data_IF_498848339359
#
_entry.id   IF_498848339359
#
_cell.length_a   1.000
_cell.length_b   1.000
_cell.length_c   1.000
_cell.angle_alpha   90.00
_cell.angle_beta   90.00
_cell.angle_gamma   90.00
#
_symmetry.space_group_name_H-M   'P 1'
#
loop_
_entity.id
_entity.type
_entity.pdbx_description
1 polymer ?
#
# COMPACT_ATOMS: atom_id res chain seq x y z
N UNK A 1 -2.35 7.30 24.72
CA UNK A 1 -2.71 6.83 23.12
C UNK A 1 -1.47 7.65 22.46
N UNK A 2 -0.58 6.90 21.66
CA UNK A 2 0.01 7.62 20.71
C UNK A 2 -0.29 8.19 19.73
N UNK A 3 -1.70 8.08 18.71
CA UNK A 3 -2.08 8.93 18.24
C UNK A 3 -2.50 10.02 18.38
N UNK A 4 -2.57 10.26 19.97
CA UNK A 4 -2.79 11.87 20.51
C UNK A 4 -1.71 12.62 20.88
N UNK A 5 -0.43 12.13 20.97
CA UNK A 5 0.80 12.21 21.44
C UNK A 5 1.25 13.68 20.62
N UNK A 6 1.47 13.40 19.44
CA UNK A 6 1.48 14.10 18.38
C UNK A 6 1.07 15.59 18.81
N UNK A 7 -0.25 16.01 18.61
CA UNK A 7 -1.07 16.53 18.64
C UNK A 7 -1.29 17.20 20.69
N UNK A 8 0.10 17.14 21.39
CA UNK A 8 0.27 17.16 22.71
C UNK A 8 1.53 17.80 22.55
N UNK A 9 2.49 17.54 22.09
CA UNK A 9 4.16 17.20 21.48
C UNK A 9 4.17 18.91 20.85
N UNK A 10 3.31 19.60 19.85
CA UNK A 10 3.70 20.27 19.40
C UNK A 10 2.64 21.07 18.52
N UNK A 11 1.88 21.86 19.33
CA UNK A 11 1.09 23.14 18.77
C UNK A 11 -0.46 23.11 19.37
N UNK A 12 -0.45 22.47 20.47
CA UNK A 12 -1.87 22.43 20.51
C UNK A 12 -1.03 22.89 22.16
N UNK A 13 -1.00 24.67 22.62
CA UNK A 13 -1.13 24.88 23.40
C UNK A 13 -2.16 23.95 24.85
N UNK A 14 -1.16 24.18 26.02
CA UNK A 14 -2.29 23.43 27.26
C UNK A 14 -3.24 24.51 27.71
N UNK A 15 -3.41 25.13 27.48
CA UNK A 15 -4.88 25.77 27.83
C UNK A 15 -6.47 25.46 26.37
N UNK A 16 -5.74 25.12 25.37
CA UNK A 16 -6.70 24.06 24.68
C UNK A 16 -7.51 22.89 25.22
N UNK A 17 -6.81 22.41 25.53
CA UNK A 17 -7.07 21.11 26.32
C UNK A 17 -7.94 21.28 27.95
N UNK A 18 -8.17 22.43 28.67
CA UNK A 18 -9.11 22.84 29.56
C UNK A 18 -10.57 23.02 28.89
N UNK A 19 -10.94 23.06 27.12
CA UNK A 19 -12.10 22.47 27.15
C UNK A 19 -12.77 21.08 27.08
N UNK A 20 -11.76 19.99 27.36
CA UNK A 20 -12.14 18.91 27.39
C UNK A 20 -12.91 18.57 29.09
N UNK A 21 -14.23 17.56 28.66
CA UNK A 21 -14.88 17.22 30.50
C UNK A 21 -13.99 16.49 30.70
N UNK A 22 -14.01 16.65 32.43
CA UNK A 22 -13.48 15.95 33.11
C UNK A 22 -13.34 14.52 33.32
N UNK A 23 -12.43 13.90 32.69
CA UNK A 23 -12.36 12.13 32.00
C UNK A 23 -12.63 12.30 30.95
N UNK A 24 -12.25 13.01 30.26
CA UNK A 24 -12.69 12.45 28.50
C UNK A 24 -12.22 11.25 27.97
N UNK A 25 -13.25 10.58 27.02
CA UNK A 25 -13.10 8.95 26.30
C UNK A 25 -12.60 9.56 25.42
N UNK A 26 -11.79 8.71 24.57
CA UNK A 26 -10.81 8.25 23.34
C UNK A 26 -11.98 9.39 22.17
N UNK A 27 -13.27 8.79 22.13
CA UNK A 27 -13.97 9.48 21.34
C UNK A 27 -14.23 11.18 21.65
N UNK A 28 -14.73 11.25 22.46
CA UNK A 28 -14.27 12.85 23.06
C UNK A 28 -13.38 13.42 22.40
N UNK A 29 -12.06 13.21 22.83
CA UNK A 29 -10.96 13.54 22.59
C UNK A 29 -10.44 13.93 21.04
N UNK A 30 -11.32 12.57 20.23
CA UNK A 30 -11.53 12.30 18.60
C UNK A 30 -12.35 13.83 18.05
N UNK A 31 -13.62 13.82 18.49
CA UNK A 31 -14.28 14.86 18.21
C UNK A 31 -13.61 16.18 18.39
N UNK A 32 -12.58 16.80 19.71
CA UNK A 32 -12.60 17.78 20.01
C UNK A 32 -11.35 18.05 18.90
N UNK A 33 -10.33 16.84 18.38
CA UNK A 33 -9.41 17.34 17.44
C UNK A 33 -10.07 17.73 16.08
N UNK A 34 -11.05 16.90 15.94
CA UNK A 34 -11.48 16.81 14.28
C UNK A 34 -12.32 18.32 14.31
N UNK A 35 -12.39 19.13 15.42
CA UNK A 35 -13.13 20.31 15.58
C UNK A 35 -12.06 21.41 15.04
N UNK A 36 -11.30 21.49 16.27
CA UNK A 36 -9.93 22.26 15.90
C UNK A 36 -9.39 22.00 14.61
N UNK A 37 -8.89 20.75 13.74
CA UNK A 37 -8.90 20.69 12.57
C UNK A 37 -9.62 21.51 11.35
N UNK A 38 -11.05 21.23 11.19
CA UNK A 38 -12.03 21.88 10.85
C UNK A 38 -11.99 23.42 11.29
N UNK A 39 -11.77 24.14 12.11
CA UNK A 39 -11.52 25.53 12.74
C UNK A 39 -10.17 26.23 11.35
N UNK A 40 -8.78 25.31 11.58
CA UNK A 40 -7.94 26.00 10.80
C UNK A 40 -8.18 25.13 9.52
N UNK A 41 -8.76 24.42 8.99
CA UNK A 41 -8.87 24.11 7.29
C UNK A 41 -9.23 25.34 6.70
N UNK A 42 -10.92 25.48 7.93
CA UNK A 42 -11.82 26.99 7.13
C UNK A 42 -10.80 28.56 6.99
N UNK A 43 -9.89 28.15 8.19
CA UNK A 43 -9.08 29.62 8.33
C UNK A 43 -7.94 29.69 7.10
N UNK A 44 -7.43 28.69 6.97
CA UNK A 44 -6.88 28.47 5.72
C UNK A 44 -7.20 28.90 4.47
N UNK A 45 -8.23 28.30 3.92
CA UNK A 45 -9.31 28.55 2.81
C UNK A 45 -9.65 30.22 2.78
N UNK A 46 -9.85 30.79 4.42
CA UNK A 46 -10.50 32.33 4.02
C UNK A 46 -8.99 33.22 3.75
N UNK A 47 -8.17 32.68 4.58
CA UNK A 47 -6.52 33.35 4.30
C UNK A 47 -6.22 33.02 2.81
N UNK A 48 -6.50 32.20 2.37
CA UNK A 48 -5.98 32.29 1.10
C UNK A 48 -7.06 32.97 -0.20
N UNK A 49 -8.08 33.26 0.03
CA UNK A 49 -8.52 34.24 -0.83
C UNK A 49 -8.76 35.89 -0.54
N UNK A 50 -8.05 35.99 0.86
CA UNK A 50 -7.63 37.24 1.27
C UNK A 50 -6.32 37.33 0.40
N UNK A 51 -5.44 36.15 0.48
CA UNK A 51 -4.12 36.50 -0.04
C UNK A 51 -3.94 36.84 -1.75
N UNK A 52 -5.09 35.94 -2.11
CA UNK A 52 -5.29 35.93 -4.18
C UNK A 52 -5.93 37.10 -4.36
N UNK A 53 -6.67 37.93 -3.45
CA UNK A 53 -7.81 38.93 -3.64
C UNK A 53 -7.08 40.48 -3.01
N UNK A 54 -5.94 40.14 -2.96
CA UNK A 54 -5.20 41.31 -2.31
C UNK A 54 -4.52 41.64 -3.73
N UNK A 55 -4.76 43.40 -3.67
CA UNK A 55 -3.36 44.09 -4.60
C UNK A 55 -2.21 44.49 -3.97
N UNK A 56 -1.89 44.64 -2.81
CA UNK A 56 -0.75 45.22 -1.89
C UNK A 56 -0.50 44.18 -0.99
N UNK A 57 0.63 44.26 -0.55
CA UNK A 57 1.15 43.86 0.80
C UNK A 57 0.64 42.77 1.67
N UNK A 58 1.30 41.34 1.13
CA UNK A 58 0.52 40.55 1.66
C UNK A 58 1.26 39.51 2.37
N UNK A 59 2.42 39.84 2.70
CA UNK A 59 3.92 39.25 3.20
C UNK A 59 3.10 38.61 4.55
N UNK A 60 2.86 39.95 5.40
CA UNK A 60 2.55 39.23 6.94
C UNK A 60 1.16 37.90 6.48
N UNK A 61 0.15 38.23 5.86
CA UNK A 61 -1.04 37.22 5.98
C UNK A 61 -0.36 36.04 5.15
N UNK A 62 0.64 35.91 4.23
CA UNK A 62 1.60 34.89 3.55
C UNK A 62 2.37 33.95 4.63
N UNK A 63 2.89 34.50 5.71
CA UNK A 63 3.56 34.20 6.52
C UNK A 63 2.68 33.07 7.28
N UNK A 64 1.30 34.18 8.06
CA UNK A 64 0.30 33.40 8.71
C UNK A 64 -0.36 32.20 7.67
N UNK A 65 -0.65 31.99 7.07
CA UNK A 65 -1.32 30.95 5.66
C UNK A 65 -0.23 29.99 5.81
N UNK A 66 1.02 30.54 5.42
CA UNK A 66 2.51 29.25 5.57
C UNK A 66 2.55 28.36 6.82
N UNK A 67 2.54 29.19 7.82
CA UNK A 67 2.51 28.77 9.41
C UNK A 67 1.55 27.91 9.39
N UNK A 68 -0.09 28.34 9.21
CA UNK A 68 -0.78 27.55 10.02
C UNK A 68 -1.15 25.76 8.47
N UNK A 69 -0.42 26.35 7.03
CA UNK A 69 -0.38 24.98 6.48
C UNK A 69 0.41 24.14 6.73
N UNK A 70 1.87 24.84 6.90
CA UNK A 70 3.07 23.86 7.90
C UNK A 70 1.92 22.76 8.93
N UNK A 71 1.34 23.55 9.71
CA UNK A 71 0.73 23.09 10.83
C UNK A 71 0.04 21.55 10.73
N UNK A 72 -0.86 22.09 9.55
CA UNK A 72 -1.27 21.04 9.26
C UNK A 72 -1.09 19.87 8.10
N UNK A 73 -0.61 20.52 7.52
CA UNK A 73 0.24 19.71 6.45
C UNK A 73 0.97 18.08 7.47
N UNK A 74 1.58 18.68 8.71
CA UNK A 74 2.03 18.02 9.46
C UNK A 74 1.48 16.86 10.14
N UNK A 75 0.28 17.22 10.98
CA UNK A 75 -0.66 16.46 11.20
C UNK A 75 -1.45 15.36 10.48
N UNK A 76 -1.51 15.88 8.73
CA UNK A 76 -2.02 15.07 8.15
C UNK A 76 -0.89 14.19 8.00
N UNK A 77 0.25 14.43 7.77
CA UNK A 77 1.66 13.50 7.55
C UNK A 77 1.45 12.10 8.78
N UNK A 78 1.53 12.71 9.89
CA UNK A 78 1.60 12.08 11.52
C UNK A 78 0.08 11.06 11.38
N UNK A 79 -1.34 11.45 11.19
CA UNK A 79 -1.80 10.61 10.57
C UNK A 79 -1.65 9.49 9.87
N UNK A 80 -1.03 9.88 8.40
CA UNK A 80 -0.70 8.63 7.51
C UNK A 80 0.22 7.79 8.00
N UNK A 81 1.06 8.18 8.96
CA UNK A 81 2.36 7.31 9.41
C UNK A 81 1.36 6.45 10.89
N UNK A 82 0.38 6.99 10.89
CA UNK A 82 -0.11 6.59 12.75
C UNK A 82 -1.28 5.04 11.73
N UNK A 83 -1.79 5.61 10.57
CA UNK A 83 -2.28 4.75 9.41
C UNK A 83 -1.86 3.31 9.45
N UNK A 84 -0.16 3.81 9.12
CA UNK A 84 0.41 2.86 8.24
C UNK A 84 1.04 1.63 9.40
N UNK A 85 1.03 2.41 10.67
CA UNK A 85 1.16 1.35 11.92
C UNK A 85 0.36 0.14 12.18
N UNK A 86 -1.17 0.51 12.25
CA UNK A 86 -2.21 0.03 12.45
C UNK A 86 -2.43 -0.69 11.01
N UNK A 87 -2.52 -0.90 9.73
CA UNK A 87 -2.09 -2.07 8.78
C UNK A 87 -0.80 -2.76 8.56
N UNK A 88 0.50 -2.44 9.52
CA UNK A 88 1.22 -3.36 10.04
C UNK A 88 0.79 -4.27 10.80
N UNK A 89 0.60 -3.23 12.10
CA UNK A 89 -0.05 -4.58 13.18
C UNK A 89 -1.00 -5.68 13.13
N UNK A 90 -2.27 -5.13 11.92
CA UNK A 90 -2.92 -5.57 11.48
C UNK A 90 -2.33 -6.82 10.22
N UNK A 91 -1.41 -6.74 9.56
CA UNK A 91 -0.61 -7.22 8.69
C UNK A 91 -0.25 -8.61 9.68
N UNK A 92 0.42 -8.29 10.50
CA UNK A 92 1.46 -9.03 11.68
C UNK A 92 0.55 -10.00 12.27
N UNK A 93 -0.83 -9.96 12.51
CA UNK A 93 -1.96 -10.09 13.15
C UNK A 93 -1.98 -11.40 12.27
N UNK A 94 -2.57 -10.68 11.23
CA UNK A 94 -3.61 -11.69 10.39
C UNK A 94 -1.98 -12.97 9.92
N UNK A 95 -1.18 -12.87 9.90
CA UNK A 95 0.09 -14.09 10.12
C UNK A 95 0.41 -14.81 10.89
N UNK A 96 -0.22 -14.57 11.83
CA UNK A 96 -0.85 -15.47 13.54
C UNK A 96 -1.51 -16.14 13.50
N UNK A 97 -1.49 -17.37 14.15
CA UNK A 97 -2.88 -17.89 14.46
C UNK A 97 -3.76 -17.33 15.29
N UNK A 98 -4.75 -17.41 14.36
CA UNK A 98 -6.27 -17.14 15.40
C UNK A 98 -6.40 -18.05 16.69
N UNK A 99 -7.59 -17.77 17.37
CA UNK A 99 -8.00 -18.17 18.57
C UNK A 99 -8.57 -19.34 18.33
N UNK A 100 -8.79 -19.99 17.28
CA UNK A 100 -9.18 -21.58 16.93
C UNK A 100 -7.71 -22.45 16.75
N UNK A 101 -6.53 -21.64 16.70
CA UNK A 101 -5.15 -21.84 16.41
C UNK A 101 -5.18 -22.44 14.86
N UNK A 102 -6.07 -21.52 13.70
CA UNK A 102 -5.46 -21.65 12.58
C UNK A 102 -5.60 -20.43 11.77
N UNK A 103 -4.40 -20.42 10.56
CA UNK A 103 -4.43 -18.96 9.42
C UNK A 103 -5.49 -18.74 9.54
N UNK A 104 -5.18 -17.66 9.33
CA UNK A 104 -6.67 -16.71 8.36
C UNK A 104 -6.58 -17.02 6.94
N UNK A 105 -7.84 -16.86 6.27
CA UNK A 105 -7.90 -17.12 5.14
C UNK A 105 -7.23 -16.07 4.32
N UNK A 106 -6.91 -16.05 2.59
CA UNK A 106 -6.02 -15.37 2.14
C UNK A 106 -6.99 -14.41 2.02
N UNK A 107 -8.09 -13.91 1.89
CA UNK A 107 -8.81 -13.12 1.51
C UNK A 107 -8.65 -11.92 2.50
N UNK A 108 -8.18 -12.19 3.81
CA UNK A 108 -7.85 -10.82 5.02
C UNK A 108 -6.85 -10.53 4.28
N UNK A 109 -5.82 -11.15 4.21
CA UNK A 109 -4.60 -10.46 4.01
C UNK A 109 -4.43 -9.87 2.12
N UNK A 110 -5.28 -10.32 0.94
CA UNK A 110 -5.25 -10.01 -0.41
C UNK A 110 -5.93 -8.21 -0.02
N UNK A 111 -7.23 -8.33 0.95
CA UNK A 111 -7.96 -7.28 1.08
C UNK A 111 -7.22 -5.99 2.16
N UNK A 112 -6.76 -6.59 2.92
CA UNK A 112 -5.63 -5.07 3.49
C UNK A 112 -4.95 -4.62 2.64
N UNK A 113 -4.30 -5.58 1.93
CA UNK A 113 -3.72 -5.17 0.76
C UNK A 113 -4.01 -4.44 -0.36
N UNK A 114 -4.96 -4.68 -0.59
CA UNK A 114 -5.91 -4.13 -1.80
C UNK A 114 -7.37 -4.83 -1.75
N UNK A 115 -8.19 -4.02 -1.84
CA UNK A 115 -10.03 -4.99 -1.81
C UNK A 115 -9.95 -5.91 -3.51
N UNK A 116 -10.27 -6.62 -2.58
CA UNK A 116 -10.52 -7.87 -4.33
C UNK A 116 -12.29 -7.40 -4.80
N UNK A 117 -11.81 -7.48 -6.35
CA UNK A 117 -12.51 -6.59 -7.08
C UNK A 117 -12.60 -5.49 -7.05
N UNK A 118 -11.66 -4.85 -6.89
CA UNK A 118 -11.15 -3.45 -7.10
C UNK A 118 -10.64 -3.11 -7.79
N UNK A 119 -10.48 -1.43 -8.05
CA UNK A 119 -9.72 -1.11 -8.92
C UNK A 119 -9.42 0.07 -8.45
N UNK A 120 -7.85 1.25 -9.20
CA UNK A 120 -7.78 2.24 -8.72
C UNK A 120 -8.79 3.45 -8.89
N UNK A 121 -9.91 3.02 -9.66
CA UNK A 121 -10.86 3.98 -9.63
C UNK A 121 -12.39 3.61 -8.95
N UNK A 122 -12.05 2.99 -8.27
CA UNK A 122 -13.38 2.31 -7.08
C UNK A 122 -12.89 2.53 -5.91
N UNK A 123 -11.70 1.97 -5.22
CA UNK A 123 -11.14 1.94 -4.38
C UNK A 123 -10.16 2.91 -3.64
N UNK A 124 -10.98 3.72 -2.44
CA UNK A 124 -10.61 4.78 -1.96
C UNK A 124 -8.99 4.62 -1.39
N UNK A 125 -8.09 5.78 -1.51
CA UNK A 125 -6.70 5.97 -0.88
C UNK A 125 -6.31 5.13 0.02
N UNK A 126 -6.91 5.17 1.15
CA UNK A 126 -6.82 5.06 2.41
C UNK A 126 -6.94 3.50 2.67
N UNK A 127 -7.54 2.60 1.73
CA UNK A 127 -7.73 0.57 1.35
C UNK A 127 -6.87 0.73 0.68
N UNK A 128 -5.55 1.31 -0.12
CA UNK A 128 -4.73 0.87 -1.11
C UNK A 128 -3.58 0.64 -0.29
N UNK A 129 -3.12 -0.17 0.25
CA UNK A 129 -2.11 -0.51 1.09
C UNK A 129 -0.39 -1.70 0.43
N UNK A 130 -0.95 -1.30 -0.77
CA UNK A 130 -0.17 -1.89 -1.65
C UNK A 130 1.18 -1.45 -1.72
N UNK A 131 1.77 -0.37 -0.86
CA UNK A 131 3.15 0.13 -0.10
C UNK A 131 3.62 -1.16 0.74
N UNK A 132 2.74 -2.09 1.25
CA UNK A 132 3.84 -3.15 1.94
C UNK A 132 4.44 -3.81 1.16
N UNK A 133 4.24 -4.46 -0.13
CA UNK A 133 4.88 -4.62 -0.49
C UNK A 133 6.23 -3.99 -1.22
N UNK A 134 6.34 -3.02 -2.24
CA UNK A 134 7.02 -1.56 -2.27
C UNK A 134 6.33 -0.72 -2.64
N UNK A 135 7.23 0.40 -1.86
CA UNK A 135 6.84 1.95 -2.07
C UNK A 135 6.36 2.49 -3.30
N UNK A 136 6.95 1.68 -4.39
CA UNK A 136 7.41 1.87 -6.01
C UNK A 136 5.81 1.96 -6.22
N UNK A 137 5.31 0.58 -5.75
CA UNK A 137 3.77 0.51 -6.42
C UNK A 137 2.94 1.13 -6.17
N UNK A 138 2.97 2.66 -5.37
CA UNK A 138 2.24 3.81 -4.70
C UNK A 138 2.36 4.54 -6.15
N UNK A 139 2.81 4.75 -7.30
CA UNK A 139 3.13 5.36 -8.29
C UNK A 139 2.49 4.64 -9.31
N UNK A 140 1.18 3.67 -9.36
CA UNK A 140 0.57 3.35 -10.30
C UNK A 140 -0.13 4.77 -11.15
N UNK A 141 -0.55 4.33 -12.18
CA UNK A 141 -1.42 4.82 -12.74
C UNK A 141 -2.89 3.69 -12.67
N UNK A 142 -2.83 2.66 -12.46
CA UNK A 142 -3.78 1.81 -12.84
C UNK A 142 -3.45 0.12 -12.12
N UNK A 143 -4.68 -0.28 -11.01
CA UNK A 143 -4.23 -1.46 -9.99
C UNK A 143 -5.88 -1.56 -10.26
N UNK A 144 -5.74 -3.25 -10.32
CA UNK A 144 -7.12 -4.61 -10.76
C UNK A 144 -6.34 -5.40 -10.08
N UNK A 145 -7.80 -5.89 -8.92
CA UNK A 145 -8.26 -6.75 -8.49
C UNK A 145 -9.06 -7.77 -8.36
N UNK A 146 -8.17 -9.49 -8.57
CA UNK A 146 -9.03 -10.41 -8.99
C UNK A 146 -10.26 -9.97 -10.12
N UNK A 147 -9.84 -9.41 -11.09
CA UNK A 147 -10.96 -9.46 -12.59
C UNK A 147 -9.91 -10.16 -13.59
N UNK A 148 -10.82 -10.50 -14.29
CA UNK A 148 -10.19 -11.35 -15.54
C UNK A 148 -9.71 -11.07 -16.98
N UNK A 149 -8.47 -11.79 -16.87
CA UNK A 149 -7.43 -11.79 -18.41
C UNK A 149 -8.21 -11.52 -19.44
N UNK A 150 -8.98 -11.99 -19.88
CA UNK A 150 -10.17 -11.93 -20.43
C UNK A 150 -11.84 -11.71 -19.96
N UNK A 151 -12.39 -10.98 -20.91
CA UNK A 151 -13.85 -10.47 -21.13
C UNK A 151 -14.67 -11.70 -20.63
N UNK A 152 -14.37 -13.03 -21.24
CA UNK A 152 -15.45 -14.01 -21.27
C UNK A 152 -15.09 -15.25 -20.52
N UNK A 153 -13.81 -15.07 -19.87
CA UNK A 153 -13.33 -16.60 -18.83
C UNK A 153 -14.69 -16.51 -17.84
N UNK A 154 -14.73 -17.83 -17.29
CA UNK A 154 -15.76 -18.11 -16.18
C UNK A 154 -14.55 -18.84 -14.77
N UNK A 155 -13.30 -18.82 -15.15
CA UNK A 155 -11.98 -19.55 -14.38
C UNK A 155 -11.08 -18.84 -13.95
N UNK A 156 -11.15 -18.96 -12.63
CA UNK A 156 -9.50 -17.85 -11.70
C UNK A 156 -8.43 -18.40 -12.47
N UNK A 157 -8.24 -18.03 -13.54
CA UNK A 157 -7.01 -17.83 -14.39
C UNK A 157 -6.41 -16.61 -13.94
N UNK A 158 -6.45 -15.91 -12.96
CA UNK A 158 -6.01 -14.75 -13.24
C UNK A 158 -5.56 -13.55 -11.79
N UNK A 159 -4.46 -13.42 -11.77
CA UNK A 159 -3.42 -13.00 -10.91
C UNK A 159 -4.39 -11.95 -9.84
N UNK A 160 -4.31 -12.42 -8.62
CA UNK A 160 -4.90 -11.64 -7.60
C UNK A 160 -4.75 -10.47 -7.54
N UNK A 161 -3.35 -9.34 -7.65
CA UNK A 161 -3.50 -8.34 -8.45
C UNK A 161 -2.98 -7.61 -9.79
N UNK A 162 -2.65 -6.66 -10.10
CA UNK A 162 -2.26 -6.71 -12.01
C UNK A 162 -1.86 -4.70 -11.55
N UNK A 163 -0.99 -4.46 -11.30
CA UNK A 163 -0.37 -2.81 -11.16
C UNK A 163 0.33 -2.44 -12.87
N UNK A 164 -0.27 -1.18 -12.81
CA UNK A 164 0.19 -0.58 -14.16
C UNK A 164 0.60 0.69 -13.77
N UNK A 165 2.08 1.06 -14.05
CA UNK A 165 2.60 2.18 -13.62
C UNK A 165 3.07 3.30 -14.72
N UNK A 166 2.85 4.37 -14.60
CA UNK A 166 3.24 5.38 -15.55
C UNK A 166 4.57 5.11 -16.28
N UNK A 167 4.56 5.00 -17.71
CA UNK A 167 6.27 5.05 -18.25
C UNK A 167 5.86 6.45 -19.49
N UNK A 168 7.18 6.77 -19.76
CA UNK A 168 6.68 7.77 -20.93
C UNK A 168 7.40 6.84 -22.12
N UNK A 169 5.91 6.84 -22.84
CA UNK A 169 6.42 6.56 -24.07
C UNK A 169 5.97 4.80 -24.81
N UNK A 170 4.99 4.16 -24.36
CA UNK A 170 4.27 2.98 -24.54
C UNK A 170 4.63 1.95 -23.78
N UNK A 171 5.50 2.03 -23.14
CA UNK A 171 5.87 0.70 -22.47
C UNK A 171 5.68 1.19 -21.07
N UNK A 172 4.52 0.56 -20.65
CA UNK A 172 3.98 0.90 -19.11
C UNK A 172 4.68 -0.52 -18.22
N UNK A 173 5.66 -0.73 -17.26
CA UNK A 173 5.76 -1.36 -16.60
C UNK A 173 4.57 -2.64 -15.88
N UNK A 174 4.46 -3.57 -15.72
CA UNK A 174 3.18 -4.27 -15.35
C UNK A 174 3.61 -5.17 -14.37
N UNK A 175 3.17 -4.93 -13.49
CA UNK A 175 3.23 -5.73 -11.58
C UNK A 175 2.11 -7.05 -12.02
N UNK A 176 2.49 -8.35 -11.88
CA UNK A 176 1.68 -9.06 -11.22
C UNK A 176 1.88 -9.44 -9.55
N UNK A 177 0.84 -9.55 -9.05
CA UNK A 177 1.15 -9.76 -8.00
C UNK A 177 0.23 -10.98 -7.43
N UNK A 178 0.74 -12.46 -7.07
CA UNK A 178 -0.22 -13.62 -6.46
C UNK A 178 0.72 -13.81 -4.79
N UNK A 179 -1.15 -13.39 -4.18
CA UNK A 179 -0.81 -13.95 -2.75
C UNK A 179 -1.24 -15.28 -2.45
N UNK A 180 -0.66 -16.12 -1.55
CA UNK A 180 -1.14 -17.08 -1.27
C UNK A 180 -1.49 -17.16 0.14
N UNK A 181 -2.28 -18.00 0.90
CA UNK A 181 -2.90 -18.25 2.28
C UNK A 181 -1.41 -18.70 3.17
N UNK A 182 -1.51 -17.61 4.39
CA UNK A 182 -0.58 -17.61 5.40
C UNK A 182 -0.34 -19.56 6.11
N UNK A 183 0.33 -19.80 6.00
CA UNK A 183 1.16 -21.44 6.74
C UNK A 183 0.15 -22.37 5.51
N UNK A 184 0.03 -22.00 4.32
CA UNK A 184 -0.16 -23.16 3.65
C UNK A 184 1.03 -23.92 3.08
N UNK A 185 0.88 -24.91 3.19
CA UNK A 185 1.71 -26.14 3.02
C UNK A 185 1.90 -26.60 1.75
N UNK A 186 1.09 -26.85 1.18
CA UNK A 186 0.74 -27.88 0.07
C UNK A 186 0.81 -26.88 -1.25
N UNK A 187 1.34 -27.24 -2.29
CA UNK A 187 1.17 -26.15 -3.51
C UNK A 187 1.11 -26.73 -4.37
N UNK A 188 0.49 -27.07 -5.51
CA UNK A 188 0.05 -27.83 -6.66
C UNK A 188 1.12 -27.81 -8.20
N UNK A 189 1.05 -26.49 -8.21
CA UNK A 189 2.64 -25.75 -9.23
C UNK A 189 3.20 -25.18 -8.69
N UNK A 190 4.30 -25.12 -9.70
CA UNK A 190 5.63 -24.18 -9.31
C UNK A 190 5.15 -23.00 -9.49
N UNK A 191 5.86 -21.50 -8.68
CA UNK A 191 5.04 -20.80 -8.49
C UNK A 191 5.81 -19.32 -9.44
N UNK A 192 6.66 -20.26 -10.26
CA UNK A 192 7.70 -19.36 -11.30
C UNK A 192 6.67 -19.56 -13.11
N UNK A 193 6.08 -21.12 -13.12
CA UNK A 193 5.64 -21.54 -14.18
C UNK A 193 3.59 -20.99 -14.15
N UNK A 194 3.55 -20.77 -12.87
CA UNK A 194 1.90 -20.13 -12.68
C UNK A 194 2.18 -18.30 -13.12
N UNK A 195 3.02 -18.01 -12.64
CA UNK A 195 3.43 -16.60 -13.13
C UNK A 195 3.80 -16.38 -14.29
N UNK A 196 4.83 -17.16 -14.88
CA UNK A 196 4.72 -17.19 -16.67
C UNK A 196 3.59 -17.33 -17.13
N UNK A 197 2.71 -18.22 -16.67
CA UNK A 197 1.21 -18.41 -17.60
C UNK A 197 0.84 -17.70 -17.80
N UNK A 198 0.36 -16.21 -16.39
CA UNK A 198 -0.09 -14.71 -16.55
C UNK A 198 0.77 -13.67 -17.17
N UNK A 199 2.30 -13.89 -17.40
CA UNK A 199 2.89 -13.27 -18.57
C UNK A 199 2.57 -13.87 -19.91
N UNK A 200 2.38 -14.60 -20.45
CA UNK A 200 2.00 -15.47 -21.25
C UNK A 200 1.05 -14.88 -21.72
N UNK A 201 -0.15 -15.24 -20.84
CA UNK A 201 -1.93 -14.40 -21.45
C UNK A 201 -1.60 -12.75 -21.45
N UNK A 202 -1.48 -12.08 -20.87
CA UNK A 202 -0.93 -10.54 -20.99
C UNK A 202 -0.85 -10.33 -22.48
N UNK A 203 0.71 -10.75 -22.50
CA UNK A 203 1.22 -10.48 -23.77
C UNK A 203 0.37 -10.85 -25.12
N UNK A 204 -0.83 -12.22 -25.27
CA UNK A 204 -1.58 -12.72 -26.36
C UNK A 204 -2.94 -11.52 -26.03
N UNK A 205 -3.65 -11.06 -25.41
CA UNK A 205 -4.55 -10.49 -24.84
C UNK A 205 -4.48 -8.64 -25.27
N UNK A 206 -5.45 -8.17 -25.69
CA UNK A 206 -5.55 -7.07 -25.40
C UNK A 206 -6.53 -6.56 -23.77
N UNK A 207 -5.95 -5.30 -23.65
CA UNK A 207 -5.89 -5.08 -22.01
C UNK A 207 -6.62 -3.89 -21.70
N UNK A 208 -7.55 -3.17 -21.52
CA UNK A 208 -8.32 -2.26 -21.59
C UNK A 208 -7.88 -1.51 -19.57
N UNK A 209 -7.60 -0.34 -19.60
CA UNK A 209 -7.10 0.47 -18.32
C UNK A 209 -8.72 0.50 -17.57
N UNK A 210 -8.70 0.47 -16.17
CA UNK A 210 -10.33 1.29 -15.60
C UNK A 210 -10.65 2.35 -16.24
N UNK A 211 -10.18 3.27 -16.78
CA UNK A 211 -10.38 3.97 -17.48
C UNK A 211 -10.83 3.83 -19.07
N UNK A 212 -11.03 2.71 -19.34
CA UNK A 212 -11.28 2.47 -20.52
C UNK A 212 -10.39 2.60 -21.54
N UNK A 213 -9.15 2.40 -21.26
CA UNK A 213 -8.38 3.09 -22.92
C UNK A 213 -7.13 1.61 -23.18
N UNK A 214 -6.96 1.06 -24.12
CA UNK A 214 -6.18 -0.18 -24.22
C UNK A 214 -4.53 0.24 -24.11
N UNK A 215 -4.39 -0.98 -23.04
CA UNK A 215 -2.98 -0.88 -22.47
C UNK A 215 -2.29 -1.92 -23.77
N UNK A 216 -1.23 -1.63 -24.29
CA UNK A 216 -0.58 -2.13 -24.91
C UNK A 216 0.87 -2.69 -24.14
N UNK A 217 1.00 -4.23 -24.24
CA UNK A 217 1.77 -5.16 -23.26
C UNK A 217 2.51 -5.97 -24.55
N UNK A 218 3.40 -5.38 -24.85
CA UNK A 218 5.00 -6.03 -25.83
C UNK A 218 5.72 -7.13 -25.24
N UNK A 219 6.71 -7.64 -25.98
CA UNK A 219 7.85 -8.14 -25.53
C UNK A 219 8.72 -7.41 -24.75
N UNK A 220 8.61 -6.12 -25.47
CA UNK A 220 9.69 -4.98 -24.83
C UNK A 220 9.44 -4.08 -23.28
N UNK A 221 7.89 -4.57 -22.87
CA UNK A 221 7.42 -4.08 -21.52
C UNK A 221 7.83 -5.45 -20.65
N UNK A 222 8.56 -4.59 -19.56
CA UNK A 222 9.03 -5.36 -18.58
C UNK A 222 7.89 -5.73 -17.57
N UNK A 223 7.73 -7.16 -17.52
CA UNK A 223 6.75 -7.39 -16.11
C UNK A 223 7.30 -7.67 -14.99
N UNK A 224 6.57 -7.59 -13.62
CA UNK A 224 7.52 -8.01 -12.19
C UNK A 224 6.51 -8.55 -11.56
N UNK A 225 6.73 -10.15 -11.63
CA UNK A 225 5.95 -11.20 -10.77
C UNK A 225 6.79 -11.22 -9.77
N UNK A 226 5.46 -11.33 -8.50
CA UNK A 226 5.73 -11.48 -7.42
C UNK A 226 4.78 -12.15 -6.68
N UNK A 227 5.56 -13.58 -6.51
CA UNK A 227 4.74 -14.78 -5.25
C UNK A 227 5.19 -14.53 -4.17
N UNK A 228 3.81 -14.19 -3.17
CA UNK A 228 3.72 -13.74 -1.65
C UNK A 228 2.94 -14.64 -1.19
N UNK A 229 3.84 -15.59 0.08
CA UNK A 229 3.51 -16.48 0.78
C UNK A 229 4.87 -17.38 1.54
N UNK A 230 3.99 -18.13 2.53
CA UNK A 230 5.03 -18.61 2.99
C UNK A 230 6.23 -19.55 2.57
N UNK A 231 7.31 -19.52 2.28
CA UNK A 231 8.52 -20.06 1.37
C UNK A 231 9.18 -21.40 2.04
N UNK A 232 7.63 -22.36 2.17
CA UNK A 232 8.34 -23.52 2.55
C UNK A 232 9.47 -24.38 1.61
N UNK A 233 9.56 -25.68 2.63
CA UNK A 233 10.37 -26.59 1.75
C UNK A 233 9.65 -26.79 0.33
N UNK A 234 8.58 -26.93 0.29
CA UNK A 234 7.82 -27.63 -0.36
C UNK A 234 7.87 -26.61 -1.69
N UNK A 235 7.95 -25.55 -1.43
CA UNK A 235 8.03 -24.41 -2.42
C UNK A 235 9.39 -24.44 -2.81
N UNK A 236 10.41 -24.05 -2.05
CA UNK A 236 11.56 -23.82 -2.47
C UNK A 236 12.11 -24.86 -3.24
N UNK A 237 11.49 -26.29 -3.53
CA UNK A 237 11.78 -27.24 -3.66
C UNK A 237 11.39 -27.36 -4.98
N UNK A 238 10.22 -26.98 -5.10
CA UNK A 238 9.50 -26.24 -6.67
C UNK A 238 10.32 -26.19 -7.48
N UNK A 239 10.31 -24.50 -6.94
CA UNK A 239 11.50 -23.00 -7.72
C UNK A 239 12.95 -23.70 -7.95
N UNK A 240 13.33 -24.53 -7.37
CA UNK A 240 14.88 -24.70 -7.41
C UNK A 240 15.27 -25.53 -8.67
N UNK A 241 13.74 -25.98 -9.84
CA UNK A 241 14.22 -26.24 -11.25
C UNK A 241 14.25 -25.58 -11.98
N UNK A 242 14.09 -23.64 -11.56
CA UNK A 242 14.20 -22.95 -12.47
C UNK A 242 15.51 -21.93 -12.12
N UNK A 243 15.96 -22.73 -11.28
CA UNK A 243 17.10 -22.23 -10.10
C UNK A 243 17.32 -20.40 -10.03
N UNK A 244 16.85 -19.79 -9.47
CA UNK A 244 16.01 -18.72 -9.10
C UNK A 244 17.62 -18.20 -7.79
N UNK A 245 18.23 -17.03 -7.97
CA UNK A 245 18.81 -16.14 -7.22
C UNK A 245 18.19 -16.29 -5.72
N UNK A 246 18.99 -16.78 -4.53
CA UNK A 246 18.90 -16.63 -3.06
C UNK A 246 19.31 -15.21 -2.99
N UNK A 247 18.65 -14.36 -2.63
CA UNK A 247 19.31 -12.57 -2.12
C UNK A 247 18.98 -12.60 -0.59
N UNK A 248 17.59 -13.24 0.20
CA UNK A 248 17.45 -13.39 1.65
C UNK A 248 17.19 -15.33 1.77
N UNK A 249 17.67 -15.77 2.59
CA UNK A 249 17.28 -17.14 2.69
C UNK A 249 16.13 -16.99 3.78
N UNK A 250 15.19 -17.77 2.67
CA UNK A 250 13.54 -18.19 3.51
C UNK A 250 12.90 -17.19 3.27
N UNK A 251 13.67 -15.87 2.75
CA UNK A 251 12.56 -14.91 2.75
C UNK A 251 13.02 -13.90 1.45
N UNK A 252 13.52 -13.83 0.45
CA UNK A 252 13.42 -13.01 -1.00
C UNK A 252 14.09 -14.02 -1.93
N UNK A 253 13.78 -14.69 -2.71
CA UNK A 253 14.13 -15.30 -3.79
C UNK A 253 14.08 -14.21 -5.49
N UNK A 254 15.15 -14.46 -6.46
CA UNK A 254 14.89 -13.71 -7.63
C UNK A 254 15.10 -14.67 -9.15
N UNK A 255 14.39 -14.09 -9.87
CA UNK A 255 14.52 -14.48 -11.42
C UNK A 255 14.93 -13.71 -12.25
N UNK A 256 15.51 -13.78 -13.23
CA UNK A 256 14.89 -12.96 -14.87
C UNK A 256 15.15 -13.22 -15.84
N UNK A 257 14.15 -13.61 -16.71
CA UNK A 257 14.16 -14.52 -18.38
C UNK A 257 14.26 -13.36 -18.93
N UNK A 258 14.84 -13.37 -19.70
CA UNK A 258 15.29 -12.35 -20.94
C UNK A 258 14.35 -12.79 -21.74
N UNK A 259 14.59 -13.89 -22.38
CA UNK A 259 13.07 -14.39 -23.31
C UNK A 259 11.48 -13.74 -23.23
N UNK A 260 11.35 -13.81 -22.01
CA UNK A 260 10.29 -13.41 -21.98
C UNK A 260 10.18 -12.39 -21.35
N UNK A 261 11.27 -11.42 -20.65
CA UNK A 261 11.38 -10.02 -20.70
C UNK A 261 10.39 -9.35 -19.34
N UNK A 262 10.64 -11.14 -18.21
CA UNK A 262 9.93 -10.71 -17.05
C UNK A 262 11.03 -10.88 -15.99
N UNK A 263 10.34 -10.38 -14.58
CA UNK A 263 11.07 -10.44 -13.21
C UNK A 263 10.77 -11.63 -12.73
N UNK A 264 11.08 -12.67 -11.67
CA UNK A 264 10.20 -12.79 -10.68
C UNK A 264 11.00 -12.54 -9.14
N UNK A 265 9.95 -12.50 -8.84
CA UNK A 265 10.16 -12.31 -6.93
C UNK A 265 9.09 -13.02 -6.31
N UNK A 266 9.78 -14.13 -5.65
CA UNK A 266 9.08 -15.07 -4.34
C UNK A 266 9.99 -14.04 -3.07
N UNK A 267 8.61 -13.68 -2.18
CA UNK A 267 8.97 -12.84 -0.74
C UNK A 267 7.89 -13.60 -0.09
N UNK A 268 8.82 -13.94 1.01
CA UNK A 268 8.12 -14.70 2.44
C UNK A 268 7.28 -13.09 3.12
N UNK A 269 6.10 -13.58 3.76
CA UNK A 269 5.22 -12.84 4.15
C UNK A 269 6.24 -11.93 5.33
N UNK A 270 6.80 -12.87 6.53
CA UNK A 270 7.99 -12.16 7.18
C UNK A 270 8.61 -10.99 6.70
N UNK A 271 9.28 -11.14 5.43
CA UNK A 271 10.32 -10.61 4.85
C UNK A 271 9.63 -9.16 4.80
N UNK A 272 8.14 -9.28 3.97
CA UNK A 272 7.63 -8.16 3.97
C UNK A 272 7.01 -6.97 5.06
N UNK A 273 6.76 -8.07 6.02
CA UNK A 273 6.44 -7.52 7.23
C UNK A 273 8.03 -7.01 7.81
N UNK A 274 8.97 -7.29 7.85
CA UNK A 274 10.31 -6.79 8.50
C UNK A 274 10.83 -5.59 7.37
N UNK A 275 10.52 -5.34 6.16
CA UNK A 275 11.26 -4.51 5.47
C UNK A 275 9.98 -3.42 4.82
N UNK A 276 8.93 -3.62 5.17
CA UNK A 276 7.53 -2.29 5.42
C UNK A 276 7.97 -1.74 7.09
N UNK A 277 8.34 -2.66 7.74
CA UNK A 277 8.11 -1.74 9.24
C UNK A 277 9.83 -1.20 9.30
N UNK A 278 10.99 -1.84 8.68
CA UNK A 278 11.88 -0.80 8.58
C UNK A 278 11.96 0.32 7.73
N UNK A 279 11.00 0.31 7.06
CA UNK A 279 11.18 1.53 5.91
C UNK A 279 10.12 2.65 6.79
N UNK A 280 9.63 2.06 7.82
CA UNK A 280 8.56 3.25 8.67
C UNK A 280 9.12 3.74 9.61
N UNK A 281 10.11 2.67 10.20
CA UNK A 281 10.90 2.76 11.71
C UNK A 281 11.21 4.04 12.01
N UNK A 282 12.26 5.00 11.25
CA UNK A 282 12.61 6.26 11.52
C UNK A 282 11.26 7.28 12.06
N UNK A 283 10.33 7.42 11.43
CA UNK A 283 8.90 7.96 11.10
C UNK A 283 7.99 7.50 12.87
N UNK A 284 7.95 6.23 12.94
CA UNK A 284 7.99 5.63 13.99
C UNK A 284 8.50 6.39 15.43
N UNK A 285 9.67 6.05 15.79
CA UNK A 285 10.52 6.76 16.46
C UNK A 285 10.36 8.40 16.67
N UNK A 286 10.12 8.94 15.48
CA UNK A 286 10.31 10.54 15.79
C UNK A 286 8.66 10.97 16.31
N UNK A 287 7.60 9.95 16.04
CA UNK A 287 6.40 10.30 16.86
C UNK A 287 6.00 9.35 18.35
N UNK A 288 7.11 8.91 18.26
CA UNK A 288 7.62 8.32 19.91
C UNK A 288 6.12 6.99 20.06
N UNK A 289 5.70 6.64 18.55
CA UNK A 289 5.19 5.21 18.61
C UNK A 289 5.57 3.88 18.74
N UNK A 290 5.58 3.11 19.97
CA UNK A 290 6.55 2.12 20.07
C UNK A 290 5.73 0.92 19.13
N UNK A 291 7.19 -0.18 18.50
CA UNK A 291 7.11 -0.65 17.47
C UNK A 291 7.01 -2.36 17.68
#
# INVERSE_FOLDING_TARGET
>A
MPRYQSFLTEGIEKEKLNNLPNKPTSKDIAIYFEKIRFEKEVLIGDLTKEVLDSDKDVKEKEEVLFKNLQEVSKNQLVHYICLRKVILDLFKKYLEYNYQGEYEKEIKIHNLIFPMGGTSYDTQFERNNIWLIDENLIYSSDIISDKSIKAEDKKRTEPDIMVFREGSDINYPVYIIELKRPGRKNYDKNPIEQLAGYVDRLRNNKKITSAGRPINITHNTPIFCYFIGDLTDDVLKKMKISNPIELEKYGYYYLYNSIDNYYFYALSFDYIYKTATQRNKYFFKKLGIDI
#
